data_IF_166378098784
#
_entry.id   IF_166378098784
#
_cell.length_a   1.000
_cell.length_b   1.000
_cell.length_c   1.000
_cell.angle_alpha   90.00
_cell.angle_beta   90.00
_cell.angle_gamma   90.00
#
_symmetry.space_group_name_H-M   'P 1'
#
loop_
_entity.id
_entity.type
_entity.pdbx_description
1 polymer ?
#
# COMPACT_ATOMS: atom_id res chain seq x y z
N UNK A 1 -20.62 -13.30 20.39
CA UNK A 1 -21.35 -11.75 19.99
C UNK A 1 -21.07 -11.54 18.89
N UNK A 2 -22.20 -11.63 18.38
CA UNK A 2 -22.00 -10.48 16.84
C UNK A 2 -21.86 -9.27 16.67
N UNK A 3 -21.26 -8.46 16.17
CA UNK A 3 -21.56 -7.17 15.85
C UNK A 3 -21.36 -6.54 14.55
N UNK A 4 -22.03 -5.54 14.28
CA UNK A 4 -21.88 -4.77 12.87
C UNK A 4 -21.40 -3.70 13.18
N UNK A 5 -20.49 -3.06 12.39
CA UNK A 5 -19.05 -2.17 12.57
C UNK A 5 -19.33 -1.16 11.21
N UNK A 6 -19.60 -0.01 11.38
CA UNK A 6 -19.23 1.07 9.95
C UNK A 6 -17.92 1.65 10.11
N UNK A 7 -17.29 1.85 8.90
CA UNK A 7 -16.41 2.61 9.06
C UNK A 7 -16.25 3.38 8.33
N UNK A 8 -15.49 4.63 8.79
CA UNK A 8 -14.63 5.71 8.07
C UNK A 8 -13.34 6.41 7.79
N UNK A 9 -12.70 6.23 6.58
CA UNK A 9 -10.92 6.06 6.50
C UNK A 9 -10.65 7.05 5.94
N UNK A 10 -9.95 7.58 5.96
CA UNK A 10 -9.08 8.31 5.82
C UNK A 10 -7.43 8.14 5.09
N UNK A 11 -6.92 8.41 3.96
CA UNK A 11 -5.84 7.55 4.00
C UNK A 11 -4.54 9.10 4.20
N UNK A 12 -3.57 9.74 4.52
CA UNK A 12 -3.44 10.25 4.53
C UNK A 12 -2.06 10.61 3.49
N UNK A 13 -2.42 11.57 2.74
CA UNK A 13 -1.64 12.09 1.25
C UNK A 13 -0.29 11.85 1.48
N UNK A 14 0.78 11.19 0.58
CA UNK A 14 1.99 11.02 0.81
C UNK A 14 2.51 12.48 -0.06
N UNK A 15 3.38 13.23 0.56
CA UNK A 15 3.78 14.45 0.07
C UNK A 15 4.37 14.02 -1.34
N UNK A 16 4.08 15.24 -2.52
CA UNK A 16 4.77 14.97 -3.53
C UNK A 16 6.54 14.82 -3.17
N UNK A 17 7.54 15.90 -2.30
CA UNK A 17 8.16 15.73 -2.05
C UNK A 17 8.74 14.29 -1.73
N UNK A 18 8.14 13.55 -1.29
CA UNK A 18 8.78 11.78 -1.11
C UNK A 18 8.25 11.09 -2.09
N UNK A 19 7.44 11.49 -2.75
CA UNK A 19 7.64 10.74 -3.77
C UNK A 19 8.61 11.10 -5.45
N UNK A 20 9.11 12.32 -5.28
CA UNK A 20 10.47 13.06 -5.74
C UNK A 20 11.59 12.59 -4.95
N UNK A 21 11.31 11.87 -4.02
CA UNK A 21 13.06 11.53 -2.93
C UNK A 21 13.38 10.46 -3.46
N UNK A 22 11.73 9.22 -3.60
CA UNK A 22 11.77 8.30 -3.98
C UNK A 22 12.51 7.63 -5.46
N UNK A 23 12.21 8.92 -6.00
CA UNK A 23 12.44 8.34 -7.83
C UNK A 23 13.78 8.68 -7.92
N UNK A 24 14.40 10.08 -6.84
CA UNK A 24 15.69 10.83 -6.85
C UNK A 24 16.46 9.35 -6.71
N UNK A 25 16.20 8.79 -5.63
CA UNK A 25 17.32 7.69 -5.12
C UNK A 25 17.07 6.26 -5.73
N UNK A 26 15.94 6.01 -6.61
CA UNK A 26 16.00 5.10 -7.92
C UNK A 26 17.06 4.96 -8.92
N UNK A 27 17.19 6.61 -9.59
CA UNK A 27 17.86 7.06 -10.19
C UNK A 27 19.05 7.12 -10.30
N UNK A 28 19.78 7.10 -9.04
CA UNK A 28 21.09 7.38 -7.74
C UNK A 28 21.36 5.88 -8.06
N UNK A 29 20.42 4.82 -7.74
CA UNK A 29 20.98 3.41 -7.51
C UNK A 29 21.09 2.63 -9.07
N UNK A 30 20.22 3.13 -9.99
CA UNK A 30 20.24 3.20 -11.58
C UNK A 30 21.59 3.39 -12.28
N UNK A 31 22.41 4.66 -11.58
CA UNK A 31 23.52 5.13 -12.25
C UNK A 31 24.50 4.36 -11.78
N UNK A 32 24.67 4.20 -9.86
CA UNK A 32 25.55 3.45 -10.05
C UNK A 32 25.83 2.15 -10.33
N UNK A 33 24.62 1.58 -11.01
CA UNK A 33 24.73 0.32 -11.56
C UNK A 33 25.37 0.32 -13.03
N UNK A 34 24.93 1.51 -13.56
CA UNK A 34 24.93 1.37 -14.96
C UNK A 34 26.34 1.63 -14.99
N UNK A 35 27.21 2.23 -14.33
CA UNK A 35 28.61 2.84 -14.13
C UNK A 35 29.28 1.78 -13.93
N UNK A 36 29.06 0.76 -13.29
CA UNK A 36 29.60 -0.04 -12.74
C UNK A 36 30.41 -0.02 -11.07
N UNK A 37 29.95 1.05 -10.58
CA UNK A 37 29.99 1.57 -9.57
C UNK A 37 29.17 0.54 -8.08
N UNK A 38 28.31 0.05 -8.07
CA UNK A 38 27.53 -0.86 -7.79
C UNK A 38 26.83 -1.89 -8.07
N UNK A 39 26.98 -3.28 -7.40
CA UNK A 39 26.28 -4.26 -8.11
C UNK A 39 24.56 -4.13 -7.49
N UNK A 40 23.73 -4.24 -8.94
CA UNK A 40 22.18 -4.07 -8.32
C UNK A 40 21.73 -5.13 -7.13
N UNK A 41 22.37 -6.39 -6.89
CA UNK A 41 22.12 -7.12 -5.89
C UNK A 41 22.38 -6.15 -4.30
N UNK A 42 23.96 -5.81 -4.42
CA UNK A 42 24.10 -5.31 -3.05
C UNK A 42 22.84 -3.98 -2.90
N UNK A 43 22.85 -3.26 -4.00
CA UNK A 43 21.37 -2.08 -3.18
C UNK A 43 20.14 -2.71 -3.41
N UNK A 44 19.57 -3.90 -3.38
CA UNK A 44 18.65 -4.18 -3.52
C UNK A 44 18.35 -4.83 -2.02
N UNK A 45 19.78 -5.72 -1.81
CA UNK A 45 19.27 -6.24 -0.14
C UNK A 45 19.57 -4.85 1.24
N UNK A 46 20.46 -3.66 0.65
CA UNK A 46 20.85 -2.55 1.38
C UNK A 46 19.34 -1.82 1.77
N UNK A 47 18.41 -1.69 0.45
CA UNK A 47 17.45 -0.93 0.00
C UNK A 47 16.47 -1.32 -0.32
N UNK A 48 15.67 -2.35 -0.90
CA UNK A 48 14.70 -2.45 -1.44
C UNK A 48 13.51 -2.89 -0.06
N UNK A 49 12.63 -2.60 -0.33
CA UNK A 49 11.35 -2.80 0.81
C UNK A 49 10.47 -3.92 0.23
N UNK A 50 11.03 -4.19 -0.82
CA UNK A 50 10.34 -5.65 -1.32
C UNK A 50 10.89 -6.66 -0.16
N UNK A 51 10.47 -7.22 0.74
CA UNK A 51 11.17 -7.94 1.51
C UNK A 51 11.01 -10.07 0.65
N UNK A 52 10.04 -10.23 0.00
CA UNK A 52 10.31 -10.84 -0.78
C UNK A 52 11.47 -11.31 -1.61
N UNK A 53 12.10 -10.41 -1.93
CA UNK A 53 13.42 -10.44 -2.84
C UNK A 53 14.54 -9.99 -2.54
N UNK A 54 14.14 -8.77 -1.32
CA UNK A 54 15.19 -7.67 -0.98
C UNK A 54 16.74 -8.96 -0.64
N UNK A 55 16.39 -9.72 0.72
CA UNK A 55 17.43 -10.73 0.67
C UNK A 55 17.88 -11.48 0.00
N UNK A 56 17.37 -12.11 -1.11
CA UNK A 56 18.11 -12.59 -2.63
C UNK A 56 18.28 -11.61 -3.19
N UNK A 57 18.85 -10.37 -3.56
CA UNK A 57 19.19 -9.54 -4.18
C UNK A 57 18.35 -8.73 -5.24
N UNK A 58 17.34 -8.70 -4.23
CA UNK A 58 16.17 -8.42 -5.39
C UNK A 58 15.73 -9.42 -6.17
N UNK A 59 15.87 -10.75 -6.69
CA UNK A 59 15.74 -11.90 -7.72
C UNK A 59 14.52 -12.68 -7.15
N UNK A 60 14.01 -12.54 -7.76
CA UNK A 60 12.38 -13.12 -8.20
C UNK A 60 12.35 -14.87 -8.76
N UNK A 61 13.21 -15.49 -9.07
CA UNK A 61 13.36 -16.05 -9.94
C UNK A 61 12.71 -16.53 -11.60
N UNK A 62 12.26 -17.35 -12.13
CA UNK A 62 11.83 -17.36 -13.35
C UNK A 62 10.04 -17.44 -13.13
N UNK A 63 9.87 -16.55 -13.69
CA UNK A 63 7.97 -15.92 -13.43
C UNK A 63 7.55 -15.60 -15.20
N UNK A 64 6.10 -16.15 -15.25
CA UNK A 64 5.52 -15.70 -16.63
C UNK A 64 5.05 -14.12 -15.99
N UNK A 65 4.19 -13.48 -17.60
CA UNK A 65 3.83 -12.34 -17.71
C UNK A 65 2.45 -12.52 -16.85
N UNK A 66 1.75 -13.38 -16.61
CA UNK A 66 1.00 -13.52 -16.20
C UNK A 66 0.77 -13.30 -14.39
N UNK A 67 1.85 -13.58 -13.99
CA UNK A 67 2.13 -13.50 -12.39
C UNK A 67 2.59 -11.96 -12.00
N UNK A 68 2.46 -11.01 -12.64
CA UNK A 68 3.31 -10.11 -12.72
C UNK A 68 1.81 -8.43 -12.97
N UNK A 69 1.96 -7.84 -12.05
CA UNK A 69 1.33 -7.22 -12.70
C UNK A 69 1.73 -5.79 -13.97
N UNK A 70 0.64 -5.61 -14.61
CA UNK A 70 1.09 -5.32 -16.08
C UNK A 70 1.79 -3.96 -15.79
N UNK A 71 1.60 -3.01 -15.44
CA UNK A 71 3.38 -1.90 -15.61
C UNK A 71 4.56 -2.72 -15.29
N UNK A 72 4.70 -3.62 -14.36
CA UNK A 72 6.28 -4.25 -14.25
C UNK A 72 6.16 -5.13 -15.32
N UNK A 73 5.26 -6.23 -15.58
CA UNK A 73 5.40 -6.87 -16.50
C UNK A 73 5.58 -6.71 -17.69
N UNK A 74 5.29 -5.15 -18.20
CA UNK A 74 5.35 -4.73 -19.90
C UNK A 74 6.77 -4.17 -19.57
N UNK A 75 7.19 -3.87 -18.53
CA UNK A 75 9.07 -3.44 -18.57
C UNK A 75 9.80 -4.68 -18.46
N UNK A 76 9.71 -5.31 -17.76
CA UNK A 76 10.57 -6.22 -17.27
C UNK A 76 10.65 -7.23 -18.97
N UNK A 77 9.54 -7.71 -19.50
CA UNK A 77 9.68 -8.30 -20.66
C UNK A 77 9.98 -7.71 -21.41
N UNK A 78 10.09 -6.40 -21.90
CA UNK A 78 10.93 -5.73 -23.11
C UNK A 78 12.36 -5.61 -22.49
N UNK A 79 13.16 -5.86 -21.50
CA UNK A 79 14.30 -5.47 -20.90
C UNK A 79 15.11 -6.95 -22.28
N UNK A 80 15.99 -6.22 -22.80
CA UNK A 80 17.08 -7.08 -23.27
C UNK A 80 18.84 -7.22 -23.30
N UNK A 81 18.92 -5.92 -22.48
CA UNK A 81 20.32 -6.33 -21.73
C UNK A 81 20.30 -5.99 -20.19
N UNK A 82 21.46 -7.25 -19.82
CA UNK A 82 21.25 -7.45 -18.29
C UNK A 82 22.11 -7.04 -17.55
N UNK A 83 22.76 -5.59 -18.19
CA UNK A 83 24.15 -4.98 -17.76
C UNK A 83 23.43 -2.80 -18.01
N UNK A 84 21.87 -3.76 -18.12
CA UNK A 84 20.87 -1.71 -17.56
C UNK A 84 20.09 -2.27 -16.81
N UNK A 85 19.54 -1.09 -16.38
CA UNK A 85 18.42 -1.20 -15.26
C UNK A 85 17.43 -0.24 -16.08
N UNK A 86 16.27 -0.74 -15.96
CA UNK A 86 14.95 -0.10 -16.27
C UNK A 86 15.13 1.25 -16.34
N UNK A 87 13.92 1.89 -16.68
CA UNK A 87 13.12 3.18 -16.39
C UNK A 87 12.62 2.99 -15.25
N UNK A 88 11.93 3.99 -14.39
CA UNK A 88 11.24 4.02 -12.81
C UNK A 88 10.15 3.19 -13.48
N UNK A 89 9.59 2.15 -12.78
CA UNK A 89 8.07 1.27 -12.94
C UNK A 89 7.65 1.57 -11.78
N UNK A 90 6.07 2.41 -11.85
CA UNK A 90 5.02 2.86 -10.55
C UNK A 90 3.96 1.71 -11.07
N UNK A 91 4.03 1.38 -10.20
CA UNK A 91 3.07 0.26 -9.68
C UNK A 91 2.10 0.70 -8.47
N UNK A 92 0.95 -0.27 -7.90
CA UNK A 92 0.22 -0.06 -6.71
C UNK A 92 1.45 -0.36 -5.19
N UNK A 93 2.20 -1.57 -5.40
CA UNK A 93 3.50 -1.42 -4.90
C UNK A 93 4.42 -0.25 -4.42
N UNK A 94 4.41 0.78 -4.78
CA UNK A 94 5.27 1.68 -5.20
C UNK A 94 6.18 1.85 -6.84
N UNK A 95 7.14 1.73 -5.68
CA UNK A 95 8.13 2.44 -7.37
C UNK A 95 9.51 1.46 -7.10
N UNK A 96 10.00 0.84 -8.60
CA UNK A 96 10.79 0.03 -9.40
C UNK A 96 11.40 0.06 -10.36
N UNK A 97 12.68 -0.12 -10.02
CA UNK A 97 13.53 -0.53 -11.20
C UNK A 97 13.95 -1.98 -11.01
N UNK A 98 13.88 -2.32 -12.11
CA UNK A 98 14.08 -4.07 -13.01
C UNK A 98 15.66 -4.08 -13.87
N UNK A 99 16.55 -5.03 -13.57
CA UNK A 99 17.28 -5.48 -14.12
C UNK A 99 17.50 -7.04 -14.98
N UNK A 100 17.36 -7.30 -16.09
CA UNK A 100 17.14 -8.78 -16.55
C UNK A 100 18.47 -9.36 -16.19
N UNK A 101 18.36 -10.76 -15.36
CA UNK A 101 19.12 -11.64 -15.71
C UNK A 101 19.32 -12.91 -16.41
N UNK A 102 17.91 -13.41 -16.76
CA UNK A 102 17.63 -14.34 -18.42
C UNK A 102 16.40 -14.09 -18.20
N UNK A 103 16.20 -14.65 -20.21
CA UNK A 103 14.89 -14.99 -20.39
C UNK A 103 15.05 -16.74 -21.06
N UNK A 104 14.21 -17.54 -20.37
CA UNK A 104 13.76 -18.46 -21.00
C UNK A 104 12.53 -18.71 -21.46
N UNK A 105 12.10 -18.96 -22.95
CA UNK A 105 10.60 -18.94 -23.66
C UNK A 105 10.18 -17.57 -23.07
N UNK A 106 8.84 -18.48 -22.66
CA UNK A 106 7.50 -17.20 -22.08
C UNK A 106 7.83 -17.08 -20.65
N UNK A 107 8.92 -17.42 -20.17
CA UNK A 107 9.85 -16.85 -18.28
C UNK A 107 10.69 -15.97 -18.42
N UNK A 108 10.77 -14.87 -17.84
CA UNK A 108 11.73 -13.98 -17.26
C UNK A 108 12.31 -14.19 -15.62
N UNK A 109 13.94 -14.23 -15.58
CA UNK A 109 14.05 -14.14 -14.59
C UNK A 109 14.76 -12.50 -14.65
N UNK A 110 14.35 -11.75 -13.42
CA UNK A 110 14.64 -10.32 -12.78
C UNK A 110 15.09 -10.24 -11.62
N UNK A 111 15.93 -9.10 -11.56
CA UNK A 111 15.73 -9.00 -10.28
C UNK A 111 15.41 -7.31 -10.19
N UNK A 112 15.05 -6.51 -8.63
CA UNK A 112 14.29 -5.32 -9.03
C UNK A 112 14.66 -4.69 -7.76
N UNK A 113 14.46 -3.31 -7.43
CA UNK A 113 14.21 -2.75 -5.81
C UNK A 113 13.28 -2.19 -6.15
N UNK A 114 12.81 -2.11 -5.00
CA UNK A 114 10.85 -1.24 -4.97
C UNK A 114 11.59 -0.32 -3.44
N UNK A 115 11.31 1.00 -4.15
CA UNK A 115 11.40 1.74 -3.17
C UNK A 115 9.39 2.30 -2.79
N UNK A 116 9.01 2.88 -1.61
CA UNK A 116 7.84 3.35 -1.09
C UNK A 116 8.03 4.86 -0.91
N UNK A 117 6.83 5.51 -0.91
CA UNK A 117 7.22 6.91 -0.70
C UNK A 117 6.59 6.48 0.69
N UNK A 118 6.68 7.48 1.65
CA UNK A 118 6.16 7.17 3.39
C UNK A 118 5.34 7.93 3.49
N UNK A 119 4.68 8.01 4.31
CA UNK A 119 3.67 9.08 5.10
C UNK A 119 4.53 9.39 6.21
N UNK A 120 4.75 10.88 6.35
CA UNK A 120 4.85 11.00 7.49
C UNK A 120 4.16 11.09 8.72
N UNK A 121 5.12 11.35 10.24
CA UNK A 121 3.84 11.35 10.88
C UNK A 121 3.00 12.66 11.29
N UNK A 122 3.48 13.97 10.81
CA UNK A 122 2.68 15.24 10.53
C UNK A 122 1.42 14.86 9.69
N UNK A 123 1.41 13.83 8.60
CA UNK A 123 0.41 13.78 7.45
C UNK A 123 -0.45 12.89 8.20
N UNK A 124 -0.44 11.69 8.96
CA UNK A 124 -0.43 11.04 9.72
C UNK A 124 -1.62 11.59 10.67
N UNK A 125 -1.08 12.52 11.56
CA UNK A 125 -1.51 13.38 12.67
C UNK A 125 -2.40 14.23 12.02
N UNK A 126 -2.38 15.30 10.74
CA UNK A 126 -3.00 15.94 10.17
C UNK A 126 -4.48 15.20 9.71
N UNK A 127 -4.64 13.99 9.32
CA UNK A 127 -5.93 12.93 9.28
C UNK A 127 -6.28 12.87 10.38
N UNK A 128 -5.49 12.51 11.39
CA UNK A 128 -6.19 11.84 12.63
C UNK A 128 -6.88 13.25 13.10
N UNK A 129 -6.56 14.74 12.86
CA UNK A 129 -7.33 15.90 13.02
C UNK A 129 -8.37 15.86 12.36
N UNK A 130 -8.59 15.49 11.33
CA UNK A 130 -9.51 15.65 10.25
C UNK A 130 -10.30 15.01 10.49
N UNK A 131 -10.48 13.69 11.20
CA UNK A 131 -10.99 12.36 11.56
C UNK A 131 -11.71 13.04 12.75
N UNK A 132 -11.11 13.22 13.91
CA UNK A 132 -11.72 13.93 15.09
C UNK A 132 -12.55 14.97 14.90
N UNK A 133 -12.45 15.67 14.05
CA UNK A 133 -13.39 17.41 13.69
C UNK A 133 -14.68 16.75 13.22
N UNK A 134 -14.81 15.67 12.46
CA UNK A 134 -15.67 14.93 11.70
C UNK A 134 -16.35 13.89 12.79
N UNK A 135 -15.86 13.14 13.50
CA UNK A 135 -16.23 12.48 14.76
C UNK A 135 -17.37 13.89 15.57
N UNK A 136 -16.63 14.67 15.89
CA UNK A 136 -17.43 16.19 16.48
C UNK A 136 -18.44 16.37 15.89
N UNK A 137 -18.96 16.38 14.84
CA UNK A 137 -20.15 16.72 13.74
C UNK A 137 -20.87 15.58 13.71
N UNK A 138 -20.06 14.45 13.57
CA UNK A 138 -21.34 13.37 14.01
C UNK A 138 -22.13 13.05 15.11
N UNK A 139 -21.23 13.57 16.18
CA UNK A 139 -21.69 13.61 17.43
C UNK A 139 -22.71 14.43 17.88
N UNK A 140 -22.76 15.32 17.27
CA UNK A 140 -23.19 17.08 17.37
C UNK A 140 -24.65 16.86 16.50
N UNK A 141 -24.55 15.76 15.38
CA UNK A 141 -25.72 15.37 14.49
C UNK A 141 -25.64 16.80 13.56
N UNK A 142 -24.75 17.37 13.29
CA UNK A 142 -24.82 18.32 11.75
C UNK A 142 -24.41 17.23 10.67
N UNK A 143 -23.91 16.21 10.85
CA UNK A 143 -23.65 15.51 9.82
C UNK A 143 -24.40 13.64 9.80
N UNK A 144 -24.43 13.10 9.18
CA UNK A 144 -25.06 11.69 8.86
C UNK A 144 -23.42 10.93 8.83
N UNK A 145 -23.96 9.64 9.36
CA UNK A 145 -23.06 8.72 9.25
C UNK A 145 -22.68 8.14 7.72
N UNK A 146 -23.86 8.29 7.09
CA UNK A 146 -24.06 7.81 5.62
C UNK A 146 -23.78 8.93 4.98
N UNK A 147 -23.50 10.22 5.02
CA UNK A 147 -22.65 11.35 4.01
C UNK A 147 -21.74 11.47 4.26
N UNK A 148 -20.72 11.34 5.69
CA UNK A 148 -19.41 11.06 5.78
C UNK A 148 -19.03 10.16 4.91
N UNK A 149 -19.38 9.00 4.99
CA UNK A 149 -18.85 7.65 4.54
C UNK A 149 -19.00 7.99 2.64
N UNK A 150 -19.85 8.70 1.92
CA UNK A 150 -20.18 8.65 0.88
C UNK A 150 -19.13 9.91 0.15
N UNK A 151 -19.18 11.05 1.14
CA UNK A 151 -18.48 12.12 0.70
C UNK A 151 -17.04 12.70 0.70
N UNK A 152 -16.32 11.77 1.66
CA UNK A 152 -15.01 11.32 2.31
C UNK A 152 -14.93 10.42 2.74
N UNK A 153 -14.97 9.08 3.10
CA UNK A 153 -14.47 8.31 3.54
C UNK A 153 -13.69 7.71 2.07
N UNK A 154 -12.49 7.15 2.21
CA UNK A 154 -11.51 6.53 0.97
C UNK A 154 -11.40 5.14 0.68
N UNK A 155 -11.92 4.06 1.87
CA UNK A 155 -12.58 2.57 1.66
C UNK A 155 -13.56 2.69 0.48
N UNK A 156 -12.79 1.72 -0.33
CA UNK A 156 -12.75 1.27 -1.46
C UNK A 156 -14.23 0.36 -1.47
N UNK A 157 -14.70 -0.40 -0.39
CA UNK A 157 -15.05 -1.64 -0.07
C UNK A 157 -16.41 -1.18 0.49
N UNK A 158 -15.95 0.03 1.74
CA UNK A 158 -17.50 0.36 2.95
C UNK A 158 -18.05 1.59 2.13
N UNK A 159 -17.66 1.80 1.87
CA UNK A 159 -17.59 3.58 0.57
C UNK A 159 -19.32 3.39 0.32
N UNK A 160 -19.39 2.69 -0.42
CA UNK A 160 -20.63 2.89 -0.95
C UNK A 160 -21.64 1.78 -0.49
N UNK A 161 -21.63 1.13 0.34
CA UNK A 161 -22.08 0.61 1.53
C UNK A 161 -22.49 1.01 2.94
N UNK A 162 -22.37 2.91 2.94
CA UNK A 162 -22.70 3.65 4.39
C UNK A 162 -21.37 3.30 5.22
N UNK A 163 -20.81 2.54 4.61
CA UNK A 163 -19.40 2.58 5.77
C UNK A 163 -19.60 0.99 6.57
N UNK A 164 -20.59 0.31 6.10
CA UNK A 164 -21.07 -1.12 6.59
C UNK A 164 -19.56 -2.21 6.06
N UNK A 165 -19.15 -2.86 6.66
CA UNK A 165 -17.85 -3.40 7.24
C UNK A 165 -18.92 -4.62 6.19
N UNK A 166 -17.84 -5.68 5.29
CA UNK A 166 -18.74 -7.35 5.04
C UNK A 166 -17.63 -8.11 5.68
N UNK A 167 -18.35 -9.00 6.01
CA UNK A 167 -17.47 -10.49 6.56
C UNK A 167 -17.12 -11.17 4.87
N UNK A 168 -15.62 -11.68 4.72
CA UNK A 168 -15.48 -11.69 3.28
C UNK A 168 -15.84 -13.55 3.28
N UNK A 169 -15.71 -14.20 4.98
CA UNK A 169 -16.07 -15.21 5.02
C UNK A 169 -17.65 -15.93 4.92
N UNK A 170 -18.41 -14.79 5.00
CA UNK A 170 -20.21 -15.53 4.97
C UNK A 170 -21.02 -14.10 4.00
N UNK A 171 -20.17 -13.48 3.50
CA UNK A 171 -21.14 -12.42 3.14
C UNK A 171 -21.54 -11.22 3.42
N UNK A 172 -22.29 -11.21 4.85
CA UNK A 172 -23.02 -10.78 5.25
C UNK A 172 -21.97 -9.42 6.04
N UNK A 173 -22.94 -8.95 6.99
CA UNK A 173 -21.95 -7.36 7.57
C UNK A 173 -21.86 -7.81 8.97
N UNK A 174 -22.29 -9.15 9.55
CA UNK A 174 -22.29 -9.48 11.01
C UNK A 174 -20.82 -10.50 11.14
N UNK A 175 -19.93 -9.81 11.89
CA UNK A 175 -18.56 -10.49 12.57
C UNK A 175 -18.58 -10.99 13.79
N UNK A 176 -18.06 -12.45 14.30
CA UNK A 176 -17.68 -12.22 15.20
C UNK A 176 -16.08 -11.72 15.59
N UNK A 177 -16.20 -11.09 16.68
CA UNK A 177 -15.07 -10.32 17.05
C UNK A 177 -13.46 -10.73 16.66
N UNK A 178 -13.55 -12.01 16.87
CA UNK A 178 -11.96 -12.60 16.42
C UNK A 178 -12.17 -12.48 14.47
N UNK A 179 -13.19 -12.47 14.10
CA UNK A 179 -12.98 -12.43 12.50
C UNK A 179 -12.94 -10.64 11.93
N UNK A 180 -13.00 -9.98 12.87
CA UNK A 180 -12.26 -8.47 12.67
C UNK A 180 -11.24 -8.50 12.57
N UNK A 181 -10.91 -7.24 11.68
CA UNK A 181 -9.18 -6.35 11.90
C UNK A 181 -8.76 -6.45 13.14
N UNK A 182 -7.37 -6.74 13.49
CA UNK A 182 -7.09 -6.54 14.90
C UNK A 182 -6.95 -5.35 15.48
N UNK A 183 -7.04 -3.87 14.78
CA UNK A 183 -6.91 -3.05 15.16
C UNK A 183 -8.30 -2.16 15.43
N UNK A 184 -8.79 -2.42 14.25
CA UNK A 184 -10.88 -2.27 14.74
C UNK A 184 -11.59 -3.40 15.68
N UNK A 185 -10.70 -4.51 15.73
CA UNK A 185 -11.54 -5.36 16.65
C UNK A 185 -11.04 -4.88 18.74
N UNK A 186 -10.30 -4.02 18.54
CA UNK A 186 -9.70 -3.87 19.91
C UNK A 186 -10.63 -2.25 20.12
N UNK A 187 -10.64 -1.75 19.05
CA UNK A 187 -11.63 -0.50 19.07
C UNK A 187 -13.17 -0.59 19.41
N UNK A 188 -13.46 -1.70 18.73
CA UNK A 188 -14.56 -1.95 18.76
C UNK A 188 -15.18 -2.86 20.56
N UNK A 189 -14.55 -3.31 21.10
CA UNK A 189 -14.14 -4.06 22.17
C UNK A 189 -14.76 -2.78 23.27
N UNK A 190 -14.00 -1.65 23.36
CA UNK A 190 -14.26 -0.68 24.14
C UNK A 190 -15.67 0.01 23.80
N UNK A 191 -16.50 -0.30 22.67
CA UNK A 191 -17.64 0.65 22.42
C UNK A 191 -18.52 0.11 23.25
N UNK A 192 -19.77 0.94 22.73
CA UNK A 192 -21.38 1.07 23.05
C UNK A 192 -21.65 0.88 21.61
N UNK A 193 -22.84 0.01 21.16
CA UNK A 193 -23.91 -0.05 20.26
C UNK A 193 -24.31 1.51 19.98
N UNK A 194 -24.30 1.99 18.99
CA UNK A 194 -24.34 3.27 18.47
C UNK A 194 -23.41 4.86 18.86
N UNK A 195 -22.07 4.15 19.40
CA UNK A 195 -21.06 4.85 19.91
C UNK A 195 -20.02 5.13 18.82
N UNK A 196 -19.37 5.97 18.34
CA UNK A 196 -18.73 6.61 17.50
C UNK A 196 -17.33 6.51 18.13
N UNK A 197 -15.86 5.61 18.00
CA UNK A 197 -14.69 5.64 18.71
C UNK A 197 -14.02 7.21 18.02
N UNK A 198 -13.01 7.75 18.93
CA UNK A 198 -12.03 7.82 18.46
C UNK A 198 -10.81 8.07 17.17
N UNK A 199 -10.64 8.11 16.57
CA UNK A 199 -9.63 8.26 15.59
C UNK A 199 -8.66 6.98 15.86
N UNK A 200 -8.35 6.19 14.78
CA UNK A 200 -7.07 5.55 15.30
C UNK A 200 -6.83 5.40 14.05
N UNK A 201 -5.27 4.75 14.01
CA UNK A 201 -4.16 4.27 12.78
C UNK A 201 -4.29 2.75 12.30
N UNK A 202 -5.12 2.25 11.62
CA UNK A 202 -4.80 0.59 11.44
C UNK A 202 -3.39 0.38 10.44
N UNK A 203 -3.23 -0.50 11.35
CA UNK A 203 -2.12 -1.35 10.81
C UNK A 203 -1.84 -2.46 9.72
N UNK A 204 -1.50 -2.20 8.32
CA UNK A 204 -1.27 -3.03 7.32
C UNK A 204 -1.03 -4.41 7.48
#
# INVERSE_FOLDING_TARGET
>A
MQVEVQIITLNPKVPQQEIDNVKARLRDFSEQVNKGERDFSTLAVLYSEDRGSAMMGGEMGFVSKSNLVPEFANVAFNLNDPKKVSKIVETEYGYHIIQLIEKRGDRINVRHILLRPHVSEKDISDALVRLDSLRVDLIDKKISFDEITQYVSQDKDTRNNKGLMVNPQTGNSKFEMGQLPQDVAKVVADLKVGEISKPFVMTD
#
